data_IF_569478584953
#
_entry.id   IF_569478584953
#
_cell.length_a   1.000
_cell.length_b   1.000
_cell.length_c   1.000
_cell.angle_alpha   90.00
_cell.angle_beta   90.00
_cell.angle_gamma   90.00
#
_symmetry.space_group_name_H-M   'P 1'
#
loop_
_entity.id
_entity.type
_entity.pdbx_description
1 polymer ?
#
# COMPACT_ATOMS: atom_id res chain seq x y z
N UNK A 1 11.34 22.65 9.55
CA UNK A 1 9.85 22.08 8.33
C UNK A 1 9.85 20.84 8.86
N UNK A 2 9.15 20.51 9.72
CA UNK A 2 8.46 19.17 10.41
C UNK A 2 7.67 18.67 9.25
N UNK A 3 8.40 17.63 7.75
CA UNK A 3 7.30 16.92 7.05
C UNK A 3 5.90 16.25 7.75
N UNK A 4 4.86 16.58 7.33
CA UNK A 4 3.86 15.77 7.66
C UNK A 4 4.18 14.63 7.81
N UNK A 5 3.82 13.85 8.98
CA UNK A 5 3.61 12.45 8.68
C UNK A 5 2.96 11.71 7.36
N UNK A 6 3.45 10.94 6.52
CA UNK A 6 3.07 10.85 5.31
C UNK A 6 1.87 9.84 5.22
N UNK A 7 0.57 10.11 5.08
CA UNK A 7 -0.63 9.26 5.51
C UNK A 7 -0.46 8.47 4.21
N UNK A 8 -1.06 7.15 4.53
CA UNK A 8 -1.26 5.94 3.81
C UNK A 8 -2.35 5.99 2.72
N UNK A 9 -2.42 6.14 1.52
CA UNK A 9 -3.28 6.26 0.09
C UNK A 9 -3.97 4.81 0.15
N UNK A 10 -3.63 3.72 0.86
CA UNK A 10 -4.37 2.82 0.89
C UNK A 10 -4.30 1.91 2.06
N UNK A 11 -5.16 0.98 2.59
CA UNK A 11 -4.68 -0.55 2.83
C UNK A 11 -5.52 -1.61 2.28
N UNK A 12 -5.30 -2.49 2.50
CA UNK A 12 -5.80 -3.91 2.17
C UNK A 12 -5.72 -4.99 3.16
N UNK A 13 -6.47 -5.48 3.40
CA UNK A 13 -5.93 -6.09 4.63
C UNK A 13 -6.96 -7.82 4.54
N UNK A 14 -6.33 -8.48 4.56
CA UNK A 14 -6.97 -10.21 4.53
C UNK A 14 -6.69 -10.79 5.74
N UNK A 15 -7.78 -11.33 6.76
CA UNK A 15 -7.58 -11.67 8.31
C UNK A 15 -6.63 -10.77 9.01
N UNK A 16 -5.41 -11.35 9.30
CA UNK A 16 -4.19 -10.48 10.05
C UNK A 16 -3.33 -9.93 9.06
N UNK A 17 -3.41 -10.33 8.01
CA UNK A 17 -2.45 -10.01 6.97
C UNK A 17 -2.92 -8.55 6.36
N UNK A 18 -2.28 -7.53 6.21
CA UNK A 18 -2.31 -6.56 5.82
C UNK A 18 -1.40 -5.77 4.91
N UNK A 19 -1.50 -5.04 3.29
CA UNK A 19 -0.60 -4.23 2.55
C UNK A 19 -1.09 -2.82 3.26
N UNK A 20 0.06 -2.10 3.33
CA UNK A 20 -0.34 -0.64 3.73
C UNK A 20 0.40 0.33 2.60
N UNK A 21 -0.34 0.91 1.82
CA UNK A 21 0.45 1.95 0.61
C UNK A 21 0.28 3.28 0.72
N UNK A 22 1.46 3.71 0.59
CA UNK A 22 2.25 4.71 1.15
C UNK A 22 2.45 5.67 -0.61
N UNK A 23 1.88 7.21 -0.99
CA UNK A 23 2.18 7.63 -1.54
C UNK A 23 3.44 8.74 -1.42
N UNK A 24 4.71 9.02 -2.35
CA UNK A 24 5.68 9.59 -2.06
C UNK A 24 6.22 10.67 -3.38
N UNK A 25 6.42 11.79 -3.24
CA UNK A 25 6.80 12.87 -4.36
C UNK A 25 8.16 13.12 -4.78
N UNK A 26 8.50 13.13 -5.98
CA UNK A 26 10.14 13.41 -6.09
C UNK A 26 9.67 14.13 -7.58
N UNK A 27 11.17 15.06 -8.10
CA UNK A 27 10.46 15.78 -8.97
C UNK A 27 10.53 15.10 -10.46
N UNK A 28 10.57 13.64 -10.69
CA UNK A 28 10.14 12.72 -11.36
C UNK A 28 8.92 12.07 -11.45
N UNK A 29 7.80 12.72 -10.80
CA UNK A 29 6.61 11.77 -10.42
C UNK A 29 6.18 11.35 -8.68
N UNK A 30 5.06 10.98 -8.96
CA UNK A 30 4.54 10.24 -7.58
C UNK A 30 5.20 8.97 -7.32
N UNK A 31 5.76 8.19 -6.62
CA UNK A 31 6.07 6.70 -6.47
C UNK A 31 5.52 6.18 -5.03
N UNK A 32 5.20 4.93 -5.78
CA UNK A 32 4.50 4.30 -4.17
C UNK A 32 5.33 3.30 -3.44
N UNK A 33 5.68 3.25 -1.80
CA UNK A 33 5.96 2.02 -1.27
C UNK A 33 4.83 1.68 -0.63
N UNK A 34 5.29 -0.23 -0.41
CA UNK A 34 3.94 -1.05 0.28
C UNK A 34 4.12 -1.40 1.19
N UNK A 35 3.82 -1.60 2.06
CA UNK A 35 4.54 -2.41 3.96
C UNK A 35 3.65 -3.63 3.85
N UNK A 36 3.88 -4.41 4.26
CA UNK A 36 2.87 -5.70 4.13
C UNK A 36 3.27 -6.03 6.20
N UNK A 37 2.44 -6.72 6.46
CA UNK A 37 2.45 -6.47 7.76
C UNK A 37 1.47 -7.93 8.38
N UNK A 38 2.17 -8.68 8.92
CA UNK A 38 0.59 -9.45 10.39
C UNK A 38 0.51 -8.74 11.15
N UNK A 39 -0.72 -8.83 11.85
CA UNK A 39 -1.00 -8.15 12.68
C UNK A 39 -1.16 -9.54 14.15
N UNK A 40 -0.93 -9.22 15.43
CA UNK A 40 -1.32 -10.20 16.26
C UNK A 40 -1.41 -9.54 18.02
N UNK A 41 -2.53 -9.97 18.58
CA UNK A 41 -2.21 -9.45 19.58
C UNK A 41 -1.22 -10.13 21.17
N UNK A 42 -0.93 -8.98 21.71
CA UNK A 42 0.00 -9.72 23.12
C UNK A 42 -0.49 -8.88 24.04
N UNK A 43 -0.53 -9.22 25.46
CA UNK A 43 -1.03 -8.32 26.36
C UNK A 43 -2.51 -7.47 26.84
N UNK A 44 -3.45 -7.96 25.70
CA UNK A 44 -4.48 -6.87 24.95
C UNK A 44 -4.20 -6.13 24.08
N UNK A 45 -2.68 -5.71 23.62
CA UNK A 45 -2.44 -4.83 22.67
C UNK A 45 -2.07 -5.31 20.95
N UNK A 46 -2.96 -4.71 19.77
CA UNK A 46 -2.64 -5.21 19.01
C UNK A 46 -0.73 -4.72 18.53
N UNK A 47 -0.21 -5.35 17.71
CA UNK A 47 0.94 -5.57 17.39
C UNK A 47 1.36 -6.30 16.11
N UNK A 48 2.24 -5.46 15.44
CA UNK A 48 2.69 -5.57 13.75
C UNK A 48 4.01 -6.38 13.77
N UNK A 49 4.23 -7.74 12.73
CA UNK A 49 5.48 -7.96 12.77
C UNK A 49 5.62 -8.43 11.13
N UNK A 50 6.71 -8.23 10.83
CA UNK A 50 7.00 -8.87 9.06
C UNK A 50 7.41 -10.27 8.73
N UNK A 51 7.47 -11.06 10.05
CA UNK A 51 7.44 -12.55 10.08
C UNK A 51 5.96 -13.34 9.13
N UNK A 52 5.85 -14.37 8.39
CA UNK A 52 4.70 -15.03 7.84
C UNK A 52 4.81 -16.15 8.49
N UNK A 53 3.97 -16.61 8.88
CA UNK A 53 3.98 -18.24 8.93
C UNK A 53 3.47 -18.84 7.41
N UNK A 54 3.47 -20.24 7.00
CA UNK A 54 3.06 -20.93 5.83
C UNK A 54 1.79 -20.69 5.73
N UNK A 55 0.49 -20.50 6.32
CA UNK A 55 -0.96 -19.85 6.28
C UNK A 55 -1.05 -18.32 6.04
N UNK A 56 -0.12 -17.87 6.75
CA UNK A 56 -0.32 -16.56 5.91
C UNK A 56 0.45 -16.38 4.90
N UNK A 57 0.88 -16.68 3.74
CA UNK A 57 1.64 -16.74 2.37
C UNK A 57 0.02 -16.66 1.15
N UNK A 58 -0.47 -17.30 1.62
CA UNK A 58 -1.60 -17.05 0.21
C UNK A 58 -2.00 -15.41 0.71
N UNK A 59 -2.11 -15.17 1.74
CA UNK A 59 -3.06 -13.59 2.33
C UNK A 59 -2.09 -13.04 1.85
N UNK A 60 -0.70 -12.90 2.20
CA UNK A 60 0.64 -12.09 1.86
C UNK A 60 0.63 -12.00 -0.07
N UNK A 61 -0.11 -12.49 -0.85
CA UNK A 61 -0.07 -12.86 -2.16
C UNK A 61 -1.02 -11.95 -2.47
N UNK A 62 -2.37 -12.55 -1.54
CA UNK A 62 -3.50 -11.57 -2.30
C UNK A 62 -3.48 -10.02 -1.70
N UNK A 63 -2.86 -9.59 -0.40
CA UNK A 63 -2.84 -8.57 -0.68
C UNK A 63 -1.81 -7.34 -1.48
N UNK A 64 -0.39 -7.97 -1.84
CA UNK A 64 0.54 -7.36 -2.45
C UNK A 64 -0.14 -7.68 -3.96
N UNK A 65 -0.83 -8.22 -4.16
CA UNK A 65 -1.59 -7.71 -5.82
C UNK A 65 -2.54 -7.12 -6.04
N UNK A 66 -3.55 -7.02 -4.54
CA UNK A 66 -4.77 -5.54 -4.46
C UNK A 66 -3.81 -4.03 -4.49
N UNK A 67 -2.43 -4.15 -3.83
CA UNK A 67 -1.84 -3.27 -3.67
C UNK A 67 -1.40 -3.00 -4.91
N UNK A 68 -0.84 -3.94 -5.74
CA UNK A 68 0.26 -3.69 -7.05
C UNK A 68 -1.24 -3.39 -7.71
N UNK A 69 -2.56 -3.58 -7.80
CA UNK A 69 -3.40 -3.21 -8.87
C UNK A 69 -3.81 -2.14 -8.73
N UNK A 70 -4.30 -1.42 -7.19
CA UNK A 70 -4.21 -0.03 -6.93
C UNK A 70 -3.00 0.83 -7.50
N UNK A 71 -1.93 0.76 -7.21
CA UNK A 71 -0.84 1.29 -7.84
C UNK A 71 -1.02 1.51 -9.49
N UNK A 72 -1.15 0.33 -9.49
CA UNK A 72 -1.22 0.57 -11.52
C UNK A 72 -2.30 1.52 -11.56
N UNK A 73 -3.49 1.84 -11.34
CA UNK A 73 -4.55 2.34 -11.13
C UNK A 73 -4.57 4.18 -11.11
N UNK A 74 -3.16 4.27 -10.51
CA UNK A 74 -2.77 5.13 -9.81
C UNK A 74 -1.93 6.57 -10.98
N UNK A 75 -1.61 5.91 -12.59
CA UNK A 75 -1.29 6.23 -13.73
C UNK A 75 -2.09 7.39 -13.74
N UNK A 76 -1.21 8.99 -13.95
CA UNK A 76 -1.86 9.95 -14.41
C UNK A 76 -2.40 9.89 -15.31
N UNK A 77 -4.13 10.28 -15.61
CA UNK A 77 -4.71 10.63 -16.74
C UNK A 77 -3.86 11.27 -17.39
N UNK A 78 -3.26 10.69 -18.91
CA UNK A 78 -2.87 11.24 -19.76
C UNK A 78 -3.75 12.33 -20.09
N UNK A 79 -3.50 13.45 -19.59
CA UNK A 79 -4.79 14.77 -20.16
C UNK A 79 -5.00 14.27 -21.65
N UNK A 80 -6.15 14.19 -21.71
CA UNK A 80 -6.68 13.79 -22.95
C UNK A 80 -6.35 15.03 -23.54
N UNK A 81 -5.31 15.48 -24.81
CA UNK A 81 -5.50 16.49 -25.72
C UNK A 81 -6.53 17.14 -26.16
N UNK A 82 -7.08 17.87 -26.24
CA UNK A 82 -8.11 18.38 -26.92
C UNK A 82 -7.74 17.83 -27.96
N UNK A 83 -8.59 17.44 -28.87
CA UNK A 83 -8.38 17.12 -30.63
C UNK A 83 -8.58 18.62 -31.03
N UNK A 84 -7.57 19.15 -31.28
CA UNK A 84 -8.07 20.84 -32.59
C UNK A 84 -8.38 20.11 -33.93
N UNK A 85 -9.88 21.00 -33.49
CA UNK A 85 -10.35 21.26 -35.08
C UNK A 85 -10.07 22.71 -35.76
#
# INVERSE_FOLDING_TARGET
>A
MASQPNKPVAEFRMGLVKAVVWRNESDKGPWYNVTIVRLYQQEGHWNETHSFGRHDLPLVQRVAEQAHSFIYEQKPEVAAEPSAD
#
